data_IF_570176291069
#
_entry.id   IF_570176291069
#
_cell.length_a   1.000
_cell.length_b   1.000
_cell.length_c   1.000
_cell.angle_alpha   90.00
_cell.angle_beta   90.00
_cell.angle_gamma   90.00
#
_symmetry.space_group_name_H-M   'P 1'
#
loop_
_entity.id
_entity.type
_entity.pdbx_description
1 polymer ?
#
# COMPACT_ATOMS: atom_id res chain seq x y z
N UNK A 1 4.72 17.53 -14.22
CA UNK A 1 6.31 18.22 -14.61
C UNK A 1 6.41 18.23 -15.86
N UNK A 2 7.52 19.14 -16.34
CA UNK A 2 7.85 19.36 -17.72
C UNK A 2 8.35 18.44 -18.50
N UNK A 3 7.38 18.21 -19.76
CA UNK A 3 7.64 17.33 -20.71
C UNK A 3 9.04 16.69 -20.51
N UNK A 4 10.12 17.07 -20.24
CA UNK A 4 11.60 16.60 -20.37
C UNK A 4 11.73 15.77 -19.02
N UNK A 5 11.27 15.95 -17.98
CA UNK A 5 11.12 15.15 -16.87
C UNK A 5 10.19 14.40 -16.78
N UNK A 6 9.31 14.06 -17.77
CA UNK A 6 7.97 12.98 -17.26
C UNK A 6 8.66 11.92 -17.37
N UNK A 7 9.68 11.06 -18.37
CA UNK A 7 10.02 9.51 -18.03
C UNK A 7 11.32 9.22 -16.88
N UNK A 8 11.42 10.01 -16.71
CA UNK A 8 12.21 10.59 -15.48
C UNK A 8 11.36 10.41 -13.55
N UNK A 9 10.63 11.31 -14.17
CA UNK A 9 9.68 10.88 -12.76
C UNK A 9 8.54 9.78 -12.85
N UNK A 10 8.51 9.38 -13.88
CA UNK A 10 7.59 8.09 -13.97
C UNK A 10 8.32 7.05 -13.77
N UNK A 11 9.46 6.92 -13.89
CA UNK A 11 10.50 5.71 -13.40
C UNK A 11 10.59 5.74 -11.64
N UNK A 12 11.00 7.12 -11.33
CA UNK A 12 10.93 7.19 -10.09
C UNK A 12 9.89 6.75 -9.37
N UNK A 13 8.64 6.91 -9.86
CA UNK A 13 7.16 6.61 -9.08
C UNK A 13 7.10 5.03 -9.33
N UNK A 14 7.09 4.40 -9.99
CA UNK A 14 6.81 3.40 -10.75
C UNK A 14 8.02 2.18 -9.56
N UNK A 15 9.41 2.65 -9.71
CA UNK A 15 10.21 1.85 -8.92
C UNK A 15 9.97 1.62 -7.77
N UNK A 16 9.37 3.56 -6.86
CA UNK A 16 9.08 3.47 -5.58
C UNK A 16 7.41 2.33 -5.15
N UNK A 17 6.68 2.26 -6.34
CA UNK A 17 5.72 1.70 -5.63
C UNK A 17 5.91 0.24 -6.14
N UNK A 18 6.77 -0.18 -7.16
CA UNK A 18 7.44 -1.69 -7.02
C UNK A 18 7.93 -2.25 -5.89
N UNK A 19 8.82 -1.43 -5.34
CA UNK A 19 9.19 -1.62 -3.85
C UNK A 19 8.16 -1.67 -2.65
N UNK A 20 7.12 -1.55 -2.83
CA UNK A 20 6.34 -1.21 -1.37
C UNK A 20 5.50 -2.35 -1.34
N UNK A 21 4.94 -2.58 -0.01
CA UNK A 21 3.93 -3.52 -0.19
C UNK A 21 2.47 -3.85 -1.41
N UNK A 22 2.78 -4.25 -2.24
CA UNK A 22 2.01 -4.22 -3.48
C UNK A 22 0.42 -4.83 -3.17
N UNK A 23 0.39 -5.93 -1.86
CA UNK A 23 -0.98 -6.17 -1.17
C UNK A 23 -1.91 -5.28 -0.49
N UNK A 24 -1.01 -4.38 -0.05
CA UNK A 24 -1.91 -3.28 1.23
C UNK A 24 -1.75 -1.87 -0.14
N UNK A 25 -0.92 -2.17 -0.64
CA UNK A 25 -1.63 -0.83 -1.89
C UNK A 25 -2.82 -1.07 -2.95
N UNK A 26 -3.50 -2.52 -2.98
CA UNK A 26 -4.16 -3.12 -3.69
C UNK A 26 -5.36 -2.72 -3.10
N UNK A 27 -5.63 -3.29 -1.27
CA UNK A 27 -6.46 -3.63 -0.84
C UNK A 27 -6.76 -1.80 -0.94
N UNK A 28 -6.25 -0.84 -0.12
CA UNK A 28 -5.81 0.57 -0.01
C UNK A 28 -6.89 1.16 -1.47
N UNK A 29 -6.44 0.70 -2.40
CA UNK A 29 -6.94 1.12 -3.77
C UNK A 29 -8.10 0.38 -3.66
N UNK A 30 -8.40 -0.38 -3.84
CA UNK A 30 -10.01 -1.39 -3.35
C UNK A 30 -10.71 -0.38 -2.78
N UNK A 31 -10.51 -0.07 -1.52
CA UNK A 31 -11.34 0.31 -0.48
C UNK A 31 -11.71 1.88 -1.17
N UNK A 32 -10.51 2.78 -1.71
CA UNK A 32 -10.70 4.31 -2.32
C UNK A 32 -11.70 4.30 -2.48
N UNK A 33 -11.61 3.02 -3.54
CA UNK A 33 -12.90 3.11 -5.05
C UNK A 33 -14.63 3.16 -4.05
N UNK A 34 -14.38 1.68 -3.33
CA UNK A 34 -15.51 1.51 -2.73
C UNK A 34 -16.47 2.45 -2.03
N UNK A 35 -15.10 3.23 -1.08
CA UNK A 35 -15.97 3.97 -0.31
C UNK A 35 -16.84 5.43 -0.94
N UNK A 36 -16.77 5.69 -1.69
CA UNK A 36 -17.61 6.63 -2.47
C UNK A 36 -19.27 6.46 -2.74
N UNK A 37 -19.45 4.93 -2.84
CA UNK A 37 -20.50 3.87 -3.02
C UNK A 37 -21.20 2.96 -1.79
N UNK A 38 -20.07 2.80 -1.34
CA UNK A 38 -20.79 1.97 0.46
C UNK A 38 -20.94 2.97 1.46
N UNK A 39 -22.41 2.98 2.20
CA UNK A 39 -22.13 3.25 3.45
C UNK A 39 -21.26 3.22 4.34
N UNK A 40 -21.27 4.13 5.41
CA UNK A 40 -19.93 4.48 6.24
C UNK A 40 -20.01 3.48 7.30
N UNK A 41 -21.09 2.65 7.37
CA UNK A 41 -20.67 1.57 8.65
C UNK A 41 -20.53 0.24 7.90
N UNK A 42 -20.52 -0.18 6.42
CA UNK A 42 -20.39 -0.97 6.23
C UNK A 42 -19.56 -0.85 5.48
N UNK A 43 -18.59 0.12 5.31
CA UNK A 43 -17.40 0.66 4.50
C UNK A 43 -16.07 0.64 5.97
N UNK A 44 -16.60 0.75 7.02
CA UNK A 44 -15.47 0.63 8.33
C UNK A 44 -15.55 -0.86 8.30
N UNK A 45 -16.60 -1.62 7.86
CA UNK A 45 -16.33 -2.91 8.28
C UNK A 45 -15.42 -3.86 7.43
N UNK A 46 -15.76 -3.38 5.77
CA UNK A 46 -14.45 -3.64 4.63
C UNK A 46 -13.36 -3.50 5.43
N UNK A 47 -13.17 -1.84 5.80
CA UNK A 47 -11.52 -1.27 6.07
C UNK A 47 -11.17 -2.34 7.04
N UNK A 48 -11.96 -2.96 8.27
CA UNK A 48 -11.69 -4.03 9.59
C UNK A 48 -11.06 -5.37 8.77
N UNK A 49 -11.54 -5.62 7.85
CA UNK A 49 -11.45 -6.68 7.13
C UNK A 49 -10.12 -6.66 6.19
N UNK A 50 -9.74 -5.58 5.83
CA UNK A 50 -8.51 -5.91 5.16
C UNK A 50 -7.61 -5.23 5.91
N UNK A 51 -7.84 -4.70 6.66
CA UNK A 51 -6.57 -4.38 8.00
C UNK A 51 -6.22 -5.67 8.44
N UNK A 52 -7.16 -6.68 9.36
CA UNK A 52 -6.71 -7.77 9.50
C UNK A 52 -5.63 -8.46 8.56
N UNK A 53 -6.45 -9.04 7.21
CA UNK A 53 -5.73 -9.52 6.14
C UNK A 53 -4.69 -8.82 5.41
N UNK A 54 -4.30 -7.35 5.98
CA UNK A 54 -2.74 -6.65 5.67
C UNK A 54 -1.84 -7.02 6.62
N UNK A 55 -2.55 -7.37 8.28
CA UNK A 55 -1.24 -7.53 9.45
C UNK A 55 -1.08 -9.07 9.41
N UNK A 56 -1.91 -9.70 8.19
CA UNK A 56 -1.52 -11.67 8.49
C UNK A 56 -0.02 -11.37 6.97
N UNK A 57 0.15 -10.59 6.22
CA UNK A 57 1.39 -10.41 5.41
C UNK A 57 2.06 -10.23 6.26
N UNK A 58 3.35 -10.77 5.45
CA UNK A 58 4.86 -10.53 5.33
C UNK A 58 5.49 -9.63 5.31
N UNK A 59 4.78 -8.88 4.17
CA UNK A 59 5.27 -7.23 4.39
C UNK A 59 4.66 -6.86 5.49
N UNK A 60 4.17 -6.88 6.26
CA UNK A 60 3.40 -6.41 7.60
C UNK A 60 4.28 -6.30 8.34
N UNK A 61 4.66 -7.68 8.50
CA UNK A 61 6.06 -7.84 10.19
C UNK A 61 6.95 -7.40 9.36
N UNK A 62 7.76 -7.21 8.16
CA UNK A 62 8.35 -6.50 7.61
C UNK A 62 8.63 -4.98 7.38
N UNK A 63 7.82 -4.48 7.57
CA UNK A 63 7.40 -3.65 7.90
C UNK A 63 7.76 -2.56 9.48
N UNK A 64 6.82 -3.56 10.29
CA UNK A 64 7.34 -3.57 11.68
C UNK A 64 8.32 -3.80 11.68
N UNK A 65 9.40 -4.80 11.63
CA UNK A 65 10.73 -4.91 12.31
C UNK A 65 11.04 -3.70 11.58
N UNK A 66 11.30 -3.34 10.66
CA UNK A 66 11.89 -2.54 9.96
C UNK A 66 11.74 -1.52 10.88
N UNK A 67 10.36 -0.61 11.04
CA UNK A 67 10.51 0.45 12.11
C UNK A 67 11.15 0.38 13.61
N UNK A 68 11.06 -0.98 14.17
CA UNK A 68 11.59 -0.69 15.21
C UNK A 68 13.04 -1.02 15.24
N UNK A 69 13.89 -1.63 14.20
CA UNK A 69 15.43 -1.22 13.83
C UNK A 69 15.57 -0.46 13.27
N UNK A 70 15.03 0.78 13.08
CA UNK A 70 15.05 2.40 12.21
C UNK A 70 15.70 1.79 11.07
N UNK A 71 15.28 0.91 10.12
CA UNK A 71 15.67 0.78 8.80
C UNK A 71 14.58 0.65 7.48
N UNK A 72 15.12 0.52 6.35
CA UNK A 72 14.42 0.56 5.29
C UNK A 72 13.33 -0.53 5.39
N UNK A 73 11.84 -0.68 4.79
CA UNK A 73 11.57 -2.18 4.87
C UNK A 73 12.12 -2.48 3.57
N UNK A 74 12.38 -4.38 3.41
CA UNK A 74 12.32 -4.57 2.27
C UNK A 74 10.93 -5.27 2.22
N UNK A 75 9.86 -5.06 1.44
CA UNK A 75 9.02 -5.39 0.92
C UNK A 75 8.91 -6.57 -0.40
N UNK A 76 8.31 -7.61 -0.01
CA UNK A 76 7.92 -8.59 -1.27
C UNK A 76 7.20 -8.96 -1.87
N UNK A 77 5.86 -7.94 -1.40
CA UNK A 77 4.44 -8.36 -1.95
C UNK A 77 3.18 -9.25 -1.72
N UNK A 78 4.22 -10.01 -0.20
CA UNK A 78 3.10 -11.26 0.64
C UNK A 78 3.35 -10.74 1.83
#
# INVERSE_FOLDING_TARGET
VPSEKLDETTAQWAKKLAKGPTLAFARTKKLFFEALSTPLKEHLENERQMQIKSAETEDYKRGVFALLDKKEPEFIGK
#
